data_IF_135156367921
#
_entry.id   IF_135156367921
#
_cell.length_a   1.000
_cell.length_b   1.000
_cell.length_c   1.000
_cell.angle_alpha   90.00
_cell.angle_beta   90.00
_cell.angle_gamma   90.00
#
_symmetry.space_group_name_H-M   'P 1'
#
loop_
_entity.id
_entity.type
_entity.pdbx_description
1 polymer ?
#
# COMPACT_ATOMS: atom_id res chain seq x y z
N UNK A 1 -15.93 -18.02 -22.41
CA UNK A 1 -15.07 -17.92 -22.10
C UNK A 1 -14.83 -19.38 -21.06
N UNK A 2 -13.73 -20.11 -21.18
CA UNK A 2 -13.50 -21.40 -20.44
C UNK A 2 -13.36 -21.09 -18.60
N UNK A 3 -14.05 -21.69 -18.06
CA UNK A 3 -14.67 -21.67 -16.76
C UNK A 3 -13.33 -22.20 -15.97
N UNK A 4 -11.62 -22.14 -16.50
CA UNK A 4 -10.73 -22.54 -15.54
C UNK A 4 -9.98 -20.96 -14.89
N UNK A 5 -9.82 -20.54 -16.28
CA UNK A 5 -8.97 -19.06 -16.25
C UNK A 5 -10.04 -18.49 -14.72
N UNK A 6 -11.26 -18.24 -14.98
CA UNK A 6 -12.27 -17.09 -13.97
C UNK A 6 -12.02 -17.67 -12.64
N UNK A 7 -12.19 -18.86 -12.29
CA UNK A 7 -11.91 -19.92 -11.17
C UNK A 7 -10.44 -19.88 -10.88
N UNK A 8 -9.24 -19.75 -11.77
CA UNK A 8 -8.29 -18.88 -10.94
C UNK A 8 -7.93 -18.11 -10.92
N UNK A 9 -8.75 -17.27 -11.21
CA UNK A 9 -8.61 -15.19 -11.26
C UNK A 9 -9.62 -15.04 -10.03
N UNK A 10 -10.41 -15.53 -9.93
CA UNK A 10 -11.46 -15.20 -9.34
C UNK A 10 -11.94 -15.85 -7.58
N UNK A 11 -11.25 -17.11 -7.40
CA UNK A 11 -11.25 -18.12 -6.48
C UNK A 11 -10.11 -18.03 -5.72
N UNK A 12 -8.56 -18.63 -6.80
CA UNK A 12 -7.67 -19.32 -6.37
C UNK A 12 -6.82 -18.33 -6.02
N UNK A 13 -6.52 -17.48 -7.19
CA UNK A 13 -5.56 -16.35 -6.28
C UNK A 13 -6.03 -15.23 -5.32
N UNK A 14 -7.52 -15.38 -5.39
CA UNK A 14 -7.48 -14.32 -3.90
C UNK A 14 -7.85 -15.33 -2.87
N UNK A 15 -7.60 -16.88 -2.84
CA UNK A 15 -7.22 -17.45 -1.18
C UNK A 15 -6.14 -17.43 -1.30
N UNK A 16 -5.18 -17.45 -2.12
CA UNK A 16 -4.13 -17.82 -1.65
C UNK A 16 -3.39 -16.11 -1.53
N UNK A 17 -3.66 -15.04 -1.95
CA UNK A 17 -3.94 -13.55 -1.15
C UNK A 17 -3.85 -13.41 0.71
N UNK A 18 -5.20 -14.05 0.66
CA UNK A 18 -6.10 -14.13 1.67
C UNK A 18 -5.05 -13.98 3.35
N UNK A 19 -4.22 -15.03 3.15
CA UNK A 19 -3.07 -15.33 4.14
C UNK A 19 -2.27 -14.13 4.37
N UNK A 20 -1.79 -14.34 3.14
CA UNK A 20 -0.74 -13.14 3.47
C UNK A 20 -1.23 -11.35 3.43
N UNK A 21 -2.27 -11.41 3.25
CA UNK A 21 -3.27 -9.99 3.88
C UNK A 21 -3.83 -10.15 4.99
N UNK A 22 -4.45 -11.21 5.55
CA UNK A 22 -4.29 -11.10 6.90
C UNK A 22 -2.93 -11.26 7.97
N UNK A 23 -1.81 -11.80 7.69
CA UNK A 23 -0.54 -11.46 7.74
C UNK A 23 0.18 -10.05 8.02
N UNK A 24 -0.37 -9.50 7.18
CA UNK A 24 -0.09 -8.04 6.90
C UNK A 24 -0.86 -6.77 7.63
N UNK A 25 -2.33 -7.31 7.86
CA UNK A 25 -3.05 -6.25 8.44
C UNK A 25 -2.49 -6.81 9.72
N UNK A 26 -2.51 -8.05 10.62
CA UNK A 26 -2.09 -8.19 11.30
C UNK A 26 -0.94 -7.71 11.97
N UNK A 27 0.02 -7.40 11.38
CA UNK A 27 1.80 -7.11 11.30
C UNK A 27 1.09 -5.38 11.57
N UNK A 28 0.29 -4.75 10.90
CA UNK A 28 -0.22 -3.12 10.89
C UNK A 28 -0.60 -2.66 11.73
N UNK A 29 -2.02 -3.56 12.18
CA UNK A 29 -2.60 -3.42 13.34
C UNK A 29 -1.41 -3.48 14.80
N UNK A 30 -0.59 -4.21 14.68
CA UNK A 30 0.51 -4.41 16.06
C UNK A 30 1.30 -3.92 16.45
N UNK A 31 1.52 -3.25 15.11
CA UNK A 31 2.72 -1.65 14.79
C UNK A 31 1.91 -0.71 15.33
N UNK A 32 0.66 -0.23 14.87
CA UNK A 32 -0.01 1.01 15.09
C UNK A 32 0.06 0.85 17.02
N UNK A 33 -0.44 -0.20 17.23
CA UNK A 33 -1.10 -0.24 18.71
C UNK A 33 0.79 -0.03 19.64
N UNK A 34 1.61 -0.23 18.76
CA UNK A 34 2.58 -0.59 19.50
C UNK A 34 3.36 1.18 19.27
N UNK A 35 3.09 1.56 18.50
CA UNK A 35 3.24 2.81 17.84
C UNK A 35 2.59 3.88 19.27
N UNK A 36 1.38 3.81 18.94
CA UNK A 36 0.19 4.69 20.35
C UNK A 36 0.49 4.19 21.45
N UNK A 37 1.11 3.00 21.74
CA UNK A 37 2.01 2.78 23.60
C UNK A 37 3.06 3.93 23.87
N UNK A 38 3.37 3.62 22.46
CA UNK A 38 4.66 4.38 22.77
C UNK A 38 4.98 6.07 23.26
N UNK A 39 3.54 6.53 22.56
CA UNK A 39 2.81 7.79 22.72
C UNK A 39 4.18 8.99 21.49
N UNK A 40 3.51 9.98 21.42
CA UNK A 40 4.07 11.20 20.53
C UNK A 40 4.09 11.00 19.22
N UNK A 41 3.52 11.44 18.44
CA UNK A 41 3.32 11.50 17.05
C UNK A 41 4.50 11.58 16.00
N UNK A 42 6.04 11.75 16.49
CA UNK A 42 7.05 11.45 16.06
C UNK A 42 6.92 9.52 16.20
N UNK A 43 7.18 9.11 17.41
CA UNK A 43 7.58 7.79 17.15
C UNK A 43 6.22 7.05 16.74
N UNK A 44 5.11 7.47 16.63
CA UNK A 44 3.90 7.02 15.44
C UNK A 44 4.70 7.31 13.90
N UNK A 45 5.51 8.13 13.47
CA UNK A 45 5.96 8.29 12.25
C UNK A 45 6.73 7.59 11.97
N UNK A 46 7.30 7.04 12.94
CA UNK A 46 8.77 6.03 12.52
C UNK A 46 7.90 4.30 12.68
N UNK A 47 7.00 4.29 13.70
CA UNK A 47 6.72 3.05 13.57
C UNK A 47 5.75 3.01 11.89
N UNK A 48 5.07 3.81 11.79
CA UNK A 48 4.27 3.51 10.67
C UNK A 48 5.56 3.48 8.99
N UNK A 49 6.86 4.03 9.21
CA UNK A 49 7.60 3.93 7.96
C UNK A 49 8.03 2.38 8.35
N UNK A 50 8.91 1.56 9.31
CA UNK A 50 8.81 0.61 9.36
C UNK A 50 7.60 -0.75 9.25
N UNK A 51 6.19 -0.42 9.02
CA UNK A 51 5.21 -0.72 8.64
C UNK A 51 5.15 -0.52 6.63
N UNK A 52 5.30 0.56 6.25
CA UNK A 52 5.93 0.49 4.79
C UNK A 52 6.66 -0.12 4.35
N UNK A 53 8.12 -0.49 4.98
CA UNK A 53 8.91 -1.11 4.71
C UNK A 53 8.54 -2.76 4.11
N UNK A 54 8.15 -3.11 5.92
CA UNK A 54 7.73 -4.56 6.09
C UNK A 54 7.05 -4.79 4.98
N UNK A 55 5.87 -4.17 4.16
CA UNK A 55 4.53 -4.13 3.76
C UNK A 55 5.42 -4.54 2.09
N UNK A 56 6.13 -3.51 1.83
CA UNK A 56 7.40 -3.69 0.50
C UNK A 56 7.86 -5.37 0.33
N UNK A 57 8.07 -5.47 1.79
CA UNK A 57 8.86 -6.69 1.62
C UNK A 57 7.77 -7.78 1.99
N UNK A 58 6.82 -7.84 2.02
CA UNK A 58 5.71 -9.02 1.93
C UNK A 58 5.20 -8.75 0.33
N UNK A 59 5.83 -7.96 -0.65
CA UNK A 59 5.44 -8.15 -1.74
C UNK A 59 5.87 -9.41 -2.54
N UNK A 60 7.27 -9.65 -2.17
CA UNK A 60 8.25 -10.63 -3.12
C UNK A 60 8.00 -12.18 -2.76
N UNK A 61 7.54 -12.86 -1.33
CA UNK A 61 6.50 -13.93 -1.07
C UNK A 61 5.43 -14.17 -1.75
N UNK A 62 4.41 -12.66 -1.91
CA UNK A 62 3.13 -12.83 -2.38
C UNK A 62 3.20 -13.62 -3.94
N UNK A 63 4.40 -12.50 -4.32
CA UNK A 63 4.76 -12.63 -5.83
C UNK A 63 5.01 -14.17 -6.33
N UNK A 64 5.62 -14.40 -5.81
CA UNK A 64 6.43 -15.83 -5.77
C UNK A 64 5.33 -16.86 -5.32
N UNK A 65 4.73 -17.08 -4.78
CA UNK A 65 3.25 -18.18 -4.42
C UNK A 65 2.70 -17.55 -5.35
N UNK A 66 1.99 -16.59 -5.43
CA UNK A 66 1.55 -16.39 -7.04
C UNK A 66 1.59 -17.08 -8.52
N UNK A 67 2.93 -16.33 -8.77
CA UNK A 67 4.00 -17.47 -9.81
C UNK A 67 3.65 -18.73 -9.39
N UNK A 68 4.02 -19.24 -8.40
CA UNK A 68 4.08 -20.96 -8.22
C UNK A 68 2.75 -21.48 -8.52
N UNK A 69 1.42 -20.41 -8.09
CA UNK A 69 0.45 -21.16 -7.92
C UNK A 69 -0.10 -21.32 -9.30
N UNK A 70 0.00 -19.96 -10.26
CA UNK A 70 -0.08 -19.97 -11.78
C UNK A 70 0.10 -20.93 -12.70
N UNK A 71 1.82 -21.29 -12.22
CA UNK A 71 2.70 -22.33 -12.91
C UNK A 71 1.75 -23.72 -12.50
N UNK A 72 1.55 -24.06 -11.25
CA UNK A 72 0.77 -25.46 -11.17
C UNK A 72 -0.69 -25.92 -11.66
N UNK A 73 -1.37 -24.39 -11.93
CA UNK A 73 -2.58 -24.57 -12.70
C UNK A 73 -2.42 -24.63 -14.42
N UNK A 74 -1.17 -24.09 -14.56
CA UNK A 74 -0.70 -24.28 -16.06
C UNK A 74 -0.39 -25.90 -16.50
N UNK A 75 0.16 -26.34 -15.69
CA UNK A 75 0.63 -27.58 -15.04
C UNK A 75 0.04 -28.88 -15.36
N UNK A 76 -1.03 -28.74 -14.77
CA UNK A 76 -2.36 -29.08 -14.29
C UNK A 76 -3.68 -29.32 -15.84
N UNK A 77 -3.38 -28.29 -16.55
CA UNK A 77 -4.54 -27.75 -17.13
C UNK A 77 -3.65 -28.83 -18.43
N UNK A 78 -1.96 -28.50 -18.66
CA UNK A 78 -1.96 -29.71 -19.93
C UNK A 78 -1.74 -30.72 -19.58
N UNK A 79 -1.75 -31.29 -18.32
CA UNK A 79 -2.09 -32.91 -18.11
C UNK A 79 -3.15 -33.05 -18.46
N UNK A 80 -4.19 -32.28 -17.80
CA UNK A 80 -5.68 -32.54 -18.43
C UNK A 80 -5.83 -32.59 -19.94
N UNK A 81 -4.61 -32.64 -20.58
CA UNK A 81 -4.88 -32.50 -22.30
C UNK A 81 -5.84 -31.07 -22.75
N UNK A 82 -5.64 -30.10 -22.21
CA UNK A 82 -5.70 -28.45 -22.58
C UNK A 82 -4.49 -27.70 -22.49
N UNK A 83 -5.06 -26.59 -22.71
CA UNK A 83 -3.93 -25.61 -22.93
C UNK A 83 -3.62 -25.20 -21.66
N UNK A 84 -2.19 -24.26 -21.20
CA UNK A 84 -1.88 -23.64 -20.47
C UNK A 84 -2.54 -22.54 -20.34
N UNK A 85 -3.18 -21.98 -19.20
CA UNK A 85 -3.96 -21.08 -19.28
C UNK A 85 -3.48 -19.46 -19.35
N UNK A 86 -2.47 -19.40 -18.15
CA UNK A 86 -1.64 -17.98 -19.06
C UNK A 86 0.18 -18.63 -19.15
N UNK A 87 0.48 -18.85 -20.30
CA UNK A 87 1.94 -18.94 -20.20
C UNK A 87 3.02 -17.96 -19.65
N UNK A 88 3.56 -18.40 -18.29
CA UNK A 88 4.20 -18.03 -16.93
C UNK A 88 5.79 -17.59 -17.22
N UNK A 89 6.70 -18.89 -17.67
CA UNK A 89 7.88 -18.62 -18.51
C UNK A 89 7.97 -17.62 -19.32
N UNK A 90 7.14 -17.81 -20.81
CA UNK A 90 6.97 -16.35 -21.97
C UNK A 90 6.54 -15.17 -21.33
N UNK A 91 5.79 -15.33 -20.49
CA UNK A 91 5.55 -14.26 -20.32
C UNK A 91 6.25 -12.78 -19.11
N UNK A 92 7.15 -13.91 -18.60
CA UNK A 92 8.10 -13.18 -17.33
C UNK A 92 9.33 -12.89 -18.18
N UNK A 93 9.97 -13.77 -19.33
CA UNK A 93 11.07 -13.43 -19.80
C UNK A 93 10.76 -12.23 -20.68
N UNK A 94 9.70 -12.05 -21.72
CA UNK A 94 9.02 -10.74 -22.14
C UNK A 94 9.16 -9.59 -21.52
N UNK A 95 9.13 -9.73 -20.21
CA UNK A 95 8.80 -8.33 -19.06
C UNK A 95 10.31 -8.68 -18.78
N UNK A 96 11.23 -8.92 -18.57
CA UNK A 96 13.21 -9.17 -18.51
C UNK A 96 13.47 -8.35 -19.62
N UNK A 97 12.87 -8.76 -20.74
CA UNK A 97 13.36 -8.10 -22.24
C UNK A 97 13.19 -6.82 -22.52
N UNK A 98 11.71 -6.60 -22.10
CA UNK A 98 11.18 -5.36 -22.69
C UNK A 98 10.20 -4.59 -21.15
N UNK A 99 10.57 -4.42 -19.82
CA UNK A 99 9.76 -4.38 -18.71
C UNK A 99 9.21 -2.96 -18.49
N UNK A 100 9.33 -1.66 -19.68
CA UNK A 100 8.82 -0.58 -19.83
C UNK A 100 8.02 -0.81 -20.83
N UNK A 101 7.12 -2.46 -21.43
CA UNK A 101 6.21 -1.94 -22.50
C UNK A 101 5.39 -2.12 -22.06
N UNK A 102 4.07 -1.10 -22.90
CA UNK A 102 2.89 -1.75 -22.02
C UNK A 102 2.31 -2.85 -22.19
N UNK A 103 2.66 -3.54 -22.91
CA UNK A 103 1.82 -4.93 -22.79
C UNK A 103 2.24 -5.76 -22.01
N UNK A 104 2.68 -5.22 -20.91
CA UNK A 104 2.76 -5.98 -19.52
C UNK A 104 2.58 -4.94 -18.43
N UNK A 105 2.20 -4.05 -18.69
CA UNK A 105 1.60 -2.97 -17.66
C UNK A 105 0.39 -3.56 -16.61
N UNK A 106 -0.52 -4.47 -17.36
CA UNK A 106 -1.65 -5.02 -16.84
C UNK A 106 -1.04 -6.08 -15.56
N UNK A 107 -0.09 -6.74 -15.31
CA UNK A 107 0.81 -7.54 -14.71
C UNK A 107 1.19 -6.63 -13.59
N UNK A 108 1.77 -5.50 -13.99
CA UNK A 108 2.13 -4.76 -12.89
C UNK A 108 0.68 -4.22 -11.70
N UNK A 109 -0.05 -3.68 -12.67
CA UNK A 109 -1.51 -3.13 -12.27
C UNK A 109 -2.27 -4.40 -11.08
N UNK A 110 -2.02 -5.81 -12.06
CA UNK A 110 -2.11 -6.72 -11.03
C UNK A 110 -1.78 -6.69 -9.68
N UNK A 111 -0.68 -6.94 -9.86
CA UNK A 111 0.48 -7.34 -8.72
C UNK A 111 0.19 -5.98 -7.96
N UNK A 112 0.31 -4.54 -8.13
CA UNK A 112 0.09 -3.56 -7.11
C UNK A 112 -1.38 -3.24 -6.60
N UNK A 113 -2.29 -3.83 -7.85
CA UNK A 113 -3.38 -3.57 -7.08
C UNK A 113 -3.81 -4.02 -5.61
N UNK A 114 -3.33 -4.93 -5.25
CA UNK A 114 -3.08 -5.57 -3.67
C UNK A 114 -2.33 -4.73 -2.68
N UNK A 115 -1.32 -3.01 -3.60
CA UNK A 115 -1.47 -2.30 -2.70
C UNK A 115 -1.99 -1.41 -2.35
N UNK A 116 -3.58 -1.30 -3.08
CA UNK A 116 -4.45 -0.53 -2.92
C UNK A 116 -5.19 0.02 -1.89
N UNK A 117 -5.18 -1.03 -1.12
CA UNK A 117 -6.18 -1.20 0.27
C UNK A 117 -4.86 -0.47 1.33
N UNK A 118 -3.69 -1.05 1.45
CA UNK A 118 -2.80 -0.22 1.64
C UNK A 118 -2.27 0.75 1.82
N UNK A 119 -2.27 1.39 0.34
CA UNK A 119 -1.96 3.15 0.04
C UNK A 119 -3.48 3.95 0.67
N UNK A 120 -4.79 3.28 0.65
CA UNK A 120 -5.76 4.09 1.19
C UNK A 120 -5.54 4.19 3.09
N UNK A 121 -4.87 3.10 3.62
CA UNK A 121 -4.76 3.21 4.81
C UNK A 121 -3.37 4.29 4.94
N UNK A 122 -2.05 4.27 4.35
CA UNK A 122 -1.43 5.28 4.62
C UNK A 122 -1.77 7.02 4.32
N UNK A 123 -2.56 6.42 3.64
CA UNK A 123 -3.26 7.54 3.52
C UNK A 123 -4.52 8.53 4.46
N UNK A 124 -5.20 7.63 5.19
CA UNK A 124 -6.07 8.09 6.20
C UNK A 124 -4.76 7.80 7.67
N UNK A 125 -3.55 7.21 7.47
CA UNK A 125 -2.41 7.50 8.95
C UNK A 125 -1.75 8.77 8.39
N UNK A 126 -1.40 9.27 7.60
CA UNK A 126 -0.80 10.59 7.16
C UNK A 126 -1.83 11.63 7.33
N UNK A 127 -2.97 11.63 7.11
CA UNK A 127 -4.16 12.64 7.98
C UNK A 127 -4.20 12.81 9.21
N UNK A 128 -4.11 11.79 9.84
CA UNK A 128 -4.63 11.19 11.23
C UNK A 128 -3.18 11.83 11.78
N UNK A 129 -2.05 11.76 11.37
CA UNK A 129 -0.79 12.11 12.12
C UNK A 129 -0.90 14.02 11.61
N UNK A 130 -0.76 14.54 10.73
CA UNK A 130 -0.91 15.71 10.82
C UNK A 130 -2.30 16.33 11.70
N UNK A 131 -3.30 15.89 11.76
CA UNK A 131 -4.42 16.48 12.65
C UNK A 131 -3.43 16.23 14.38
N UNK A 132 -2.87 14.94 14.44
CA UNK A 132 -2.28 15.09 15.78
C UNK A 132 -1.29 15.93 15.87
N UNK A 133 -1.22 16.48 14.75
CA UNK A 133 0.09 17.44 14.89
C UNK A 133 -0.47 19.08 15.17
N UNK A 134 -1.54 19.19 14.61
CA UNK A 134 -2.39 20.50 14.81
C UNK A 134 -2.89 20.36 16.31
N UNK A 135 -3.08 19.13 17.10
CA UNK A 135 -3.81 18.68 18.48
C UNK A 135 -3.45 19.73 19.48
N UNK A 136 -2.29 20.53 19.70
CA UNK A 136 -0.89 21.18 20.66
C UNK A 136 -1.66 22.69 20.30
N UNK A 137 -2.12 22.91 19.13
CA UNK A 137 -2.84 24.21 18.89
C UNK A 137 -3.98 24.37 18.85
N UNK A 138 -4.75 23.33 18.57
CA UNK A 138 -6.47 23.40 19.34
C UNK A 138 -6.72 23.37 20.30
N UNK A 139 -5.74 22.78 21.41
CA UNK A 139 -5.79 22.44 23.02
C UNK A 139 -5.01 24.32 23.54
N UNK A 140 -4.32 24.78 22.85
CA UNK A 140 -3.93 25.64 23.40
C UNK A 140 -5.16 26.92 22.81
N UNK A 141 -5.73 26.90 21.71
CA UNK A 141 -6.85 27.93 21.45
C UNK A 141 -8.05 27.72 22.32
N UNK A 142 -9.19 26.14 22.74
CA UNK A 142 -10.19 26.11 23.53
C UNK A 142 -9.49 26.57 25.11
N UNK A 143 -7.92 26.62 25.45
CA UNK A 143 -7.61 27.25 26.50
C UNK A 143 -7.47 28.74 26.89
N UNK A 144 -7.26 29.16 25.54
CA UNK A 144 -7.37 30.81 25.67
C UNK A 144 -9.02 31.04 25.77
N UNK A 145 -9.88 30.16 24.58
CA UNK A 145 -11.07 30.79 25.00
C UNK A 145 -11.56 30.34 26.34
N UNK A 146 -11.39 29.49 27.01
CA UNK A 146 -11.93 29.44 28.47
C UNK A 146 -11.44 30.49 29.56
N UNK A 147 -10.25 31.08 29.34
CA UNK A 147 -9.89 32.33 30.00
C UNK A 147 -10.15 33.28 29.90
N UNK A 148 -11.00 33.55 28.39
CA UNK A 148 -11.66 34.67 27.86
C UNK A 148 -12.73 34.74 28.61
N UNK A 149 -13.69 33.52 28.45
CA UNK A 149 -14.95 33.01 28.79
C UNK A 149 -15.09 33.52 30.56
N UNK A 150 -14.06 33.07 31.18
CA UNK A 150 -13.86 33.43 32.63
C UNK A 150 -13.79 34.82 32.95
N UNK A 151 -13.00 35.54 32.45
CA UNK A 151 -12.99 37.13 33.00
C UNK A 151 -13.60 38.10 32.14
N UNK A 152 -14.59 37.71 31.54
CA UNK A 152 -15.58 38.05 30.98
C UNK A 152 -15.74 38.89 29.08
N UNK A 153 -14.46 38.51 28.62
CA UNK A 153 -13.80 39.12 27.55
C UNK A 153 -15.21 38.53 26.50
N UNK A 154 -15.57 39.64 25.71
CA UNK A 154 -17.06 39.63 24.72
C UNK A 154 -16.91 38.61 23.83
N UNK A 155 -18.39 38.82 22.88
CA UNK A 155 -18.25 37.37 21.78
C UNK A 155 -17.43 37.27 20.35
N UNK A 156 -16.44 38.71 20.74
CA UNK A 156 -15.48 38.66 19.60
C UNK A 156 -14.48 37.31 20.04
N UNK A 157 -14.04 36.95 21.01
CA UNK A 157 -13.22 35.81 20.89
C UNK A 157 -13.80 34.49 20.46
N UNK A 158 -14.99 34.26 19.74
CA UNK A 158 -15.35 33.26 19.17
C UNK A 158 -15.62 33.21 17.88
N UNK A 159 -15.50 34.31 17.07
CA UNK A 159 -15.62 34.53 15.92
C UNK A 159 -13.92 34.79 15.46
N UNK A 160 -13.21 35.26 16.15
CA UNK A 160 -11.68 35.09 15.66
C UNK A 160 -11.22 33.93 16.05
N UNK A 161 -11.53 32.92 16.63
CA UNK A 161 -10.89 31.74 17.04
C UNK A 161 -11.72 30.68 15.57
N UNK A 162 -12.75 30.65 15.36
CA UNK A 162 -13.31 29.94 14.17
C UNK A 162 -12.69 30.92 12.79
N UNK A 163 -12.46 32.10 12.57
CA UNK A 163 -11.75 32.75 11.94
C UNK A 163 -10.17 32.53 11.57
N UNK A 164 -9.41 32.11 12.22
CA UNK A 164 -8.35 31.52 12.52
C UNK A 164 -8.00 29.91 12.41
N UNK A 165 -8.50 29.32 13.10
CA UNK A 165 -8.51 27.68 13.21
C UNK A 165 -8.86 27.05 11.97
N UNK A 166 -10.16 27.58 11.36
CA UNK A 166 -10.57 26.49 10.38
C UNK A 166 -9.74 26.83 8.79
N UNK A 167 -9.18 27.88 8.75
CA UNK A 167 -8.28 28.02 7.92
C UNK A 167 -7.18 27.32 7.51
N UNK A 168 -6.50 27.61 8.81
CA UNK A 168 -5.36 26.71 9.23
C UNK A 168 -5.38 25.08 9.01
N UNK A 169 -6.45 24.80 9.22
CA UNK A 169 -6.83 23.33 9.62
C UNK A 169 -7.17 23.06 7.49
N UNK A 170 -7.75 23.61 7.45
CA UNK A 170 -8.00 23.56 5.76
C UNK A 170 -6.80 23.74 5.23
N UNK A 171 -5.83 24.72 5.03
CA UNK A 171 -4.63 24.72 4.58
C UNK A 171 -3.70 23.85 4.73
N UNK A 172 -3.67 23.19 6.04
CA UNK A 172 -2.83 22.10 6.37
C UNK A 172 -3.22 20.76 5.49
N UNK A 173 -4.42 20.40 5.29
CA UNK A 173 -4.92 19.82 4.71
C UNK A 173 -4.64 19.51 3.34
N UNK A 174 -4.89 20.53 2.79
CA UNK A 174 -4.82 20.81 1.42
C UNK A 174 -3.00 20.93 1.13
N UNK A 175 -2.07 21.16 2.17
CA UNK A 175 -0.90 21.28 1.71
C UNK A 175 -0.64 19.79 2.16
N UNK A 176 -0.99 19.14 2.94
CA UNK A 176 -0.58 17.59 3.16
C UNK A 176 -1.30 16.87 2.02
N UNK A 177 -2.46 16.97 1.22
CA UNK A 177 -2.40 16.18 -0.02
C UNK A 177 -1.62 16.67 -1.29
N UNK A 178 -0.88 18.22 -1.63
CA UNK A 178 -0.37 18.44 -2.48
C UNK A 178 0.94 17.88 -2.23
N UNK A 179 1.83 17.84 -0.75
CA UNK A 179 2.71 17.22 -0.42
C UNK A 179 3.12 15.41 -0.76
N UNK A 180 1.88 15.02 -0.72
CA UNK A 180 1.31 13.54 -0.86
C UNK A 180 1.17 13.51 -2.79
N UNK A 181 0.36 14.36 -3.21
CA UNK A 181 0.60 13.99 -4.83
C UNK A 181 2.05 14.37 -5.10
N UNK A 182 2.50 15.18 -4.89
CA UNK A 182 4.32 15.50 -5.01
C UNK A 182 5.08 14.22 -4.79
N UNK A 183 5.06 14.00 -3.29
CA UNK A 183 5.81 13.07 -2.67
C UNK A 183 5.20 11.21 -4.10
N UNK A 184 3.96 11.39 -4.20
CA UNK A 184 3.67 10.11 -5.02
C UNK A 184 4.27 9.97 -6.66
N UNK A 185 4.33 11.22 -6.89
CA UNK A 185 4.99 11.62 -8.64
C UNK A 185 6.58 11.56 -8.28
N UNK A 186 7.16 11.76 -7.00
CA UNK A 186 8.76 11.37 -6.90
C UNK A 186 9.15 10.25 -6.75
N UNK A 187 8.17 9.70 -6.20
CA UNK A 187 8.17 8.10 -5.79
C UNK A 187 8.33 7.00 -7.03
N UNK A 188 7.95 8.03 -8.24
CA UNK A 188 7.67 7.14 -9.56
C UNK A 188 9.02 6.31 -10.19
N UNK A 189 10.13 7.17 -9.98
CA UNK A 189 11.61 6.54 -10.58
C UNK A 189 11.93 5.70 -9.56
N UNK A 190 11.79 5.71 -8.35
CA UNK A 190 11.92 4.50 -7.11
C UNK A 190 10.97 3.41 -7.30
N UNK A 191 9.88 3.79 -7.73
CA UNK A 191 9.26 2.32 -8.17
C UNK A 191 9.33 1.62 -9.18
N UNK A 192 9.48 2.66 -10.72
CA UNK A 192 10.00 2.28 -11.22
C UNK A 192 11.21 1.09 -11.54
N UNK A 193 12.52 1.70 -10.89
CA UNK A 193 13.81 1.15 -10.45
C UNK A 193 13.46 -0.36 -9.49
N UNK A 194 12.54 -0.13 -8.55
CA UNK A 194 11.90 -0.89 -7.38
C UNK A 194 11.14 -2.35 -8.46
N UNK A 195 10.57 -2.12 -9.73
CA UNK A 195 9.67 -3.03 -10.07
C UNK A 195 10.83 -3.51 -10.76
N UNK A 196 11.49 -3.19 -11.37
CA UNK A 196 12.61 -3.52 -12.32
C UNK A 196 13.17 -4.98 -11.52
N UNK A 197 14.20 -4.15 -10.76
CA UNK A 197 14.79 -5.31 -9.84
C UNK A 197 13.83 -6.31 -9.37
N UNK A 198 13.02 -6.18 -8.95
CA UNK A 198 11.69 -6.88 -8.78
C UNK A 198 11.45 -7.81 -9.66
N UNK A 199 11.14 -7.59 -11.17
CA UNK A 199 10.96 -8.44 -12.29
C UNK A 199 12.24 -9.24 -12.40
N UNK A 200 13.27 -8.78 -12.23
CA UNK A 200 14.67 -9.59 -12.09
C UNK A 200 14.61 -10.90 -11.35
N UNK A 201 14.41 -10.45 -10.03
CA UNK A 201 14.21 -10.99 -8.89
C UNK A 201 13.41 -12.23 -8.83
N UNK A 202 12.37 -12.03 -9.81
CA UNK A 202 11.02 -12.70 -9.91
C UNK A 202 11.84 -13.72 -11.22
N UNK A 203 11.79 -13.49 -12.45
CA UNK A 203 12.66 -14.05 -13.03
C UNK A 203 13.35 -15.26 -12.60
N UNK A 204 13.77 -15.00 -11.67
CA UNK A 204 15.38 -15.50 -11.11
C UNK A 204 14.71 -17.06 -10.39
N UNK A 205 13.61 -16.41 -9.20
CA UNK A 205 12.93 -17.07 -8.23
C UNK A 205 11.69 -18.04 -9.43
N UNK A 206 11.71 -17.95 -10.53
CA UNK A 206 10.12 -18.33 -11.20
C UNK A 206 11.51 -19.29 -12.86
N UNK A 207 12.34 -19.29 -12.56
CA UNK A 207 13.34 -19.79 -13.13
C UNK A 207 13.91 -21.30 -12.33
N UNK A 208 13.88 -20.82 -11.23
CA UNK A 208 14.25 -21.82 -10.15
C UNK A 208 13.03 -22.86 -9.70
N UNK A 209 11.66 -22.37 -10.08
CA UNK A 209 10.60 -23.00 -9.24
C UNK A 209 10.13 -23.82 -10.80
N UNK A 210 10.03 -22.88 -11.94
CA UNK A 210 10.06 -23.64 -13.65
C UNK A 210 10.84 -25.19 -13.34
N UNK A 211 12.04 -25.26 -12.75
CA UNK A 211 12.61 -26.54 -12.86
C UNK A 211 11.97 -27.68 -11.62
N UNK A 212 11.17 -27.33 -11.24
CA UNK A 212 10.66 -28.09 -10.08
C UNK A 212 9.02 -28.47 -10.69
N UNK A 213 8.75 -28.13 -11.89
CA UNK A 213 7.50 -28.92 -12.54
C UNK A 213 8.33 -29.44 -13.88
N UNK A 214 8.32 -31.27 -14.01
CA UNK A 214 9.11 -31.53 -15.01
C UNK A 214 7.78 -31.10 -16.40
N UNK A 215 8.27 -30.48 -17.68
CA UNK A 215 7.76 -30.45 -18.77
C UNK A 215 7.46 -31.80 -19.13
#
# INVERSE_FOLDING_TARGET
MKALPLLVFFALLPLVNAPLDWLSLGLTRGLLRYGLALGGAWRVAVISLVDIVLAGILIFPLAAITTAMLGLANWLAVLAGGEAVLPIAPLLRAMAETPADPAHYWVYLMLLSTLFPSLVHILGGFVGLMLACLQPIFESAVQAQEFVETEGGGDVTKDTVLLYVYPAFAATGVTALVSLIWLAGAAVPLIETAVYQFAAWLLATAAGVAGLFPV
#
